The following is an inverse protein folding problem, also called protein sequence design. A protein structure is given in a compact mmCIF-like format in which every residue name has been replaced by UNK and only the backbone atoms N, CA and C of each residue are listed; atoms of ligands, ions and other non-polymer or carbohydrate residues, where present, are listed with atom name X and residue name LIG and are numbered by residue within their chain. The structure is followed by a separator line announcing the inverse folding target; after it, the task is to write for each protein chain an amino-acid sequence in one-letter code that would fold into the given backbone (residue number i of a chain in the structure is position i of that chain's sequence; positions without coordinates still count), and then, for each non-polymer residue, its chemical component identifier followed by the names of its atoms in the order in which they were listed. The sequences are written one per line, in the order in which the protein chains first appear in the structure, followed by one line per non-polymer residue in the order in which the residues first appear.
data_IF_046459285594
#
_entry.id   IF_046459285594
#
_cell.length_a   1.000
_cell.length_b   1.000
_cell.length_c   1.000
_cell.angle_alpha   90.00
_cell.angle_beta   90.00
_cell.angle_gamma   90.00
#
_symmetry.space_group_name_H-M   'P 1'
#
loop_
_entity.id
_entity.type
_entity.pdbx_description
1 polymer ?
#
# COMPACT_ATOMS: atom_id res chain seq x y z
N UNK A 1 -8.06 -20.53 -19.66
CA UNK A 1 -8.08 -21.17 -18.71
C UNK A 1 -9.20 -20.31 -17.63
N UNK A 2 -10.01 -21.03 -17.24
CA UNK A 2 -11.45 -20.18 -16.67
C UNK A 2 -11.16 -20.58 -15.34
N UNK A 3 -11.43 -19.23 -14.87
CA UNK A 3 -11.32 -18.73 -13.22
C UNK A 3 -12.91 -18.70 -12.62
N UNK A 4 -12.64 -20.38 -11.48
CA UNK A 4 -14.33 -20.26 -11.17
C UNK A 4 -13.64 -19.45 -9.25
N UNK A 5 -14.88 -18.55 -9.40
CA UNK A 5 -14.56 -17.44 -8.31
C UNK A 5 -16.08 -18.17 -7.30
N UNK A 6 -15.33 -19.12 -6.38
CA UNK A 6 -16.67 -19.71 -5.06
C UNK A 6 -16.39 -18.47 -3.97
N UNK A 7 -17.69 -18.26 -4.20
CA UNK A 7 -18.04 -17.50 -2.43
C UNK A 7 -18.55 -18.25 -1.18
N UNK A 8 -17.75 -18.14 0.19
CA UNK A 8 -18.44 -19.35 1.04
C UNK A 8 -18.80 -18.53 2.38
N UNK A 9 -19.82 -18.56 2.38
CA UNK A 9 -20.73 -17.50 3.11
C UNK A 9 -21.02 -18.45 4.39
N UNK A 10 -20.73 -19.64 4.67
CA UNK A 10 -20.52 -20.86 5.59
C UNK A 10 -19.26 -20.42 6.67
N UNK A 11 -19.11 -20.31 7.94
CA UNK A 11 -17.87 -20.49 8.55
C UNK A 11 -17.52 -21.04 8.32
N UNK A 12 -18.16 -22.45 8.84
CA UNK A 12 -17.67 -24.04 9.39
C UNK A 12 -16.73 -24.48 8.18
N UNK A 13 -17.43 -24.00 6.69
CA UNK A 13 -16.69 -24.41 5.73
C UNK A 13 -15.34 -23.37 5.43
N UNK A 14 -15.53 -22.48 5.42
CA UNK A 14 -14.20 -21.86 5.64
C UNK A 14 -13.32 -22.28 6.73
N UNK A 15 -13.35 -22.47 7.77
CA UNK A 15 -12.44 -23.38 8.98
C UNK A 15 -12.21 -24.84 8.28
N UNK A 16 -13.03 -25.39 8.03
CA UNK A 16 -12.13 -26.74 7.01
C UNK A 16 -10.98 -26.29 6.02
N UNK A 17 -11.43 -25.39 5.32
CA UNK A 17 -10.26 -24.35 3.91
C UNK A 17 -9.15 -23.89 4.51
N UNK A 18 -9.49 -23.67 6.00
CA UNK A 18 -7.85 -22.75 6.46
C UNK A 18 -6.92 -24.06 7.03
N UNK A 19 -8.10 -25.04 7.71
CA UNK A 19 -7.21 -26.61 7.91
C UNK A 19 -6.34 -27.29 6.93
N UNK A 20 -7.20 -27.21 5.35
CA UNK A 20 -6.79 -28.11 4.43
C UNK A 20 -5.06 -26.61 4.22
N UNK A 21 -5.48 -25.88 4.12
CA UNK A 21 -4.20 -24.53 3.69
C UNK A 21 -2.88 -25.11 4.86
N UNK A 22 -3.26 -24.95 6.27
CA UNK A 22 -2.50 -25.35 7.95
C UNK A 22 -1.63 -26.75 7.64
N UNK A 23 -2.46 -28.18 6.87
CA UNK A 23 -1.96 -29.21 6.76
C UNK A 23 -1.17 -29.11 5.10
N UNK A 24 -1.17 -27.67 4.19
CA UNK A 24 -0.31 -27.68 3.29
C UNK A 24 -0.75 -28.38 1.53
N UNK A 25 -2.01 -29.21 2.05
CA UNK A 25 -3.05 -29.84 1.34
C UNK A 25 -3.41 -29.11 0.14
N UNK A 26 -3.59 -27.29 0.33
CA UNK A 26 -4.18 -26.59 -0.90
C UNK A 26 -3.86 -25.68 -0.63
N UNK A 27 -3.45 -24.92 -1.52
CA UNK A 27 -2.72 -23.21 -1.54
C UNK A 27 -4.00 -22.35 -1.91
N UNK A 28 -4.93 -21.36 -1.27
CA UNK A 28 -5.31 -20.36 -1.31
C UNK A 28 -4.20 -19.27 -1.82
N UNK A 29 -4.54 -19.23 -3.48
CA UNK A 29 -4.35 -17.64 -3.89
C UNK A 29 -4.91 -16.15 -3.33
N UNK A 30 -4.12 -15.77 -2.06
CA UNK A 30 -4.78 -14.48 -1.63
C UNK A 30 -4.71 -13.61 -2.70
N UNK A 31 -6.36 -13.07 -2.74
CA UNK A 31 -5.98 -11.44 -4.04
C UNK A 31 -5.07 -11.03 -3.53
N UNK A 32 -3.60 -10.79 -3.57
CA UNK A 32 -3.61 -9.74 -3.10
C UNK A 32 -3.45 -8.38 -4.01
N UNK A 33 -3.56 -7.43 -3.44
CA UNK A 33 -3.57 -6.49 -4.32
C UNK A 33 -2.65 -6.13 -5.49
N UNK A 34 -2.99 -6.17 -6.74
CA UNK A 34 -1.95 -5.52 -7.41
C UNK A 34 -1.10 -4.48 -7.28
N UNK A 35 0.31 -4.50 -7.61
CA UNK A 35 1.19 -2.91 -7.72
C UNK A 35 0.54 -1.62 -7.06
N UNK A 36 -0.53 -1.74 -8.69
CA UNK A 36 -1.69 -0.70 -9.46
C UNK A 36 -2.69 -0.39 -7.91
N UNK A 37 -3.22 -1.17 -7.51
CA UNK A 37 -3.85 -1.17 -6.49
C UNK A 37 -3.29 -0.53 -5.41
N UNK A 38 -1.70 -0.79 -4.75
CA UNK A 38 -1.21 -0.57 -4.07
C UNK A 38 -0.84 0.39 -3.74
N UNK A 39 -0.38 1.09 -5.47
CA UNK A 39 0.24 2.46 -5.45
C UNK A 39 -0.79 3.57 -5.33
N UNK A 40 -1.80 3.27 -5.80
CA UNK A 40 -3.24 4.19 -5.79
C UNK A 40 -3.66 4.10 -4.20
N UNK A 41 -3.55 3.02 -3.56
CA UNK A 41 -3.67 3.79 -1.89
C UNK A 41 -2.96 4.48 -1.11
N UNK A 42 -1.38 4.48 -1.69
CA UNK A 42 -0.86 5.10 -1.11
C UNK A 42 -0.75 6.76 -1.82
N UNK A 43 -1.01 6.84 -2.80
CA UNK A 43 -1.09 8.08 -3.73
C UNK A 43 -2.74 8.91 -3.05
N UNK A 44 -3.62 7.81 -2.81
CA UNK A 44 -4.77 8.46 -2.35
C UNK A 44 -4.50 9.11 -0.48
N UNK A 45 -3.38 8.86 -0.36
CA UNK A 45 -2.98 8.83 1.33
C UNK A 45 -2.21 9.93 1.14
N UNK A 46 -1.46 10.29 0.07
CA UNK A 46 -0.67 11.39 0.25
C UNK A 46 -1.22 12.67 0.67
N UNK A 47 -0.84 13.29 1.18
CA UNK A 47 -1.63 14.91 1.28
C UNK A 47 -1.46 15.62 0.25
N UNK A 48 -2.76 16.39 -0.25
CA UNK A 48 -2.63 17.22 -1.59
C UNK A 48 -1.36 17.88 -1.61
N UNK A 49 -0.33 17.75 -2.42
CA UNK A 49 0.36 18.74 -3.11
C UNK A 49 0.73 20.12 -2.16
N UNK A 50 0.74 20.44 -1.35
CA UNK A 50 0.86 22.15 -0.75
C UNK A 50 1.28 23.03 -1.55
N UNK A 51 0.52 24.10 -2.00
CA UNK A 51 1.24 24.97 -3.40
C UNK A 51 2.34 25.52 -2.68
N UNK A 52 3.47 24.89 -2.23
CA UNK A 52 4.99 25.03 -2.40
C UNK A 52 5.12 25.77 -3.33
N UNK A 53 5.87 26.72 -3.56
CA UNK A 53 6.55 27.39 -4.50
C UNK A 53 7.91 26.61 -4.71
N UNK A 54 8.75 26.53 -6.25
CA UNK A 54 10.00 26.03 -5.99
C UNK A 54 10.66 27.40 -5.39
N UNK A 55 10.21 28.34 -5.46
CA UNK A 55 10.75 30.15 -4.72
C UNK A 55 10.62 29.29 -3.30
N UNK A 56 9.98 29.07 -2.30
CA UNK A 56 9.82 28.94 -1.30
C UNK A 56 10.81 27.68 -0.64
N UNK A 57 10.64 26.59 -1.59
CA UNK A 57 11.90 25.76 -1.01
C UNK A 57 12.60 26.05 -1.36
N UNK A 58 13.38 26.74 -2.52
CA UNK A 58 14.98 27.61 -2.33
C UNK A 58 14.94 28.22 -1.30
N UNK A 59 14.10 29.15 -1.59
CA UNK A 59 14.51 30.19 0.36
C UNK A 59 14.83 29.03 1.41
N UNK A 60 14.17 28.55 1.86
CA UNK A 60 14.57 27.80 2.81
C UNK A 60 15.73 26.75 3.30
N UNK A 61 16.29 26.68 1.60
CA UNK A 61 17.37 25.88 1.78
C UNK A 61 18.76 27.11 1.87
N UNK A 62 18.49 28.07 1.36
CA UNK A 62 18.92 29.01 1.39
C UNK A 62 19.43 30.08 2.89
N UNK A 63 18.32 29.62 3.39
CA UNK A 63 18.17 30.10 4.93
C UNK A 63 19.48 29.02 5.82
N UNK A 64 18.44 27.72 5.76
CA UNK A 64 19.78 27.00 6.29
C UNK A 64 21.20 26.91 6.12
N UNK A 65 21.00 26.91 4.71
CA UNK A 65 22.68 26.91 4.18
C UNK A 65 23.47 28.65 5.46
N UNK A 66 22.74 29.36 5.25
CA UNK A 66 23.55 30.40 6.02
C UNK A 66 23.39 30.03 7.33
N UNK A 67 22.24 29.60 8.17
CA UNK A 67 22.67 29.54 9.33
C UNK A 67 23.53 28.61 9.59
N UNK A 68 24.24 27.95 8.62
CA UNK A 68 25.67 26.47 9.17
C UNK A 68 26.68 27.24 8.62
N UNK A 69 26.75 28.41 7.78
CA UNK A 69 27.91 29.04 7.38
C UNK A 69 28.98 29.85 9.18
N UNK A 70 27.45 30.31 10.08
CA UNK A 70 28.05 30.89 10.88
C UNK A 70 28.57 29.86 12.17
N UNK A 71 28.21 28.49 12.39
CA UNK A 71 28.63 27.79 13.60
C UNK A 71 29.92 27.10 13.10
#
# INVERSE_FOLDING_TARGET
METLVIEIQNPEARRLIDNMVDLGLISVKSVEPSWKERWKKISDSLPPSSDLSDEDIMSEIDELRSKRVIS
#
